data_IF_329562501357
#
_entry.id   IF_329562501357
#
_cell.length_a   1.000
_cell.length_b   1.000
_cell.length_c   1.000
_cell.angle_alpha   90.00
_cell.angle_beta   90.00
_cell.angle_gamma   90.00
#
_symmetry.space_group_name_H-M   'P 1'
#
loop_
_entity.id
_entity.type
_entity.pdbx_description
1 polymer ?
#
# COMPACT_ATOMS: atom_id res chain seq x y z
N UNK A 1 4.70 -13.49 4.35
CA UNK A 1 4.67 -12.24 3.39
C UNK A 1 4.34 -12.68 1.77
N UNK A 2 3.61 -12.15 1.17
CA UNK A 2 3.51 -11.87 -0.29
C UNK A 2 4.13 -11.35 -1.25
N UNK A 3 5.38 -12.62 -2.48
CA UNK A 3 6.05 -11.54 -3.20
C UNK A 3 4.67 -10.41 -3.79
N UNK A 4 5.93 -9.04 -3.94
CA UNK A 4 5.51 -7.76 -4.37
C UNK A 4 4.86 -8.32 -6.13
N UNK A 5 5.19 -9.24 -6.49
CA UNK A 5 4.56 -9.69 -8.18
C UNK A 5 3.16 -10.20 -7.87
N UNK A 6 2.88 -10.65 -6.59
CA UNK A 6 1.81 -11.65 -6.30
C UNK A 6 0.94 -10.49 -5.71
N UNK A 7 1.29 -9.61 -5.23
CA UNK A 7 0.70 -8.04 -4.72
C UNK A 7 0.04 -7.24 -6.09
N UNK A 8 1.11 -7.33 -7.30
CA UNK A 8 0.73 -6.49 -8.38
C UNK A 8 -0.50 -7.33 -8.95
N UNK A 9 -0.59 -8.74 -9.00
CA UNK A 9 -1.49 -9.67 -9.64
C UNK A 9 -2.88 -9.45 -8.65
N UNK A 10 -3.06 -9.72 -7.62
CA UNK A 10 -3.87 -9.58 -6.86
C UNK A 10 -4.69 -8.06 -6.71
N UNK A 11 -3.91 -6.95 -7.34
CA UNK A 11 -3.90 -5.50 -7.89
C UNK A 11 -4.61 -5.47 -9.10
N UNK A 12 -4.33 -6.59 -10.28
CA UNK A 12 -4.68 -6.29 -11.17
C UNK A 12 -6.18 -7.15 -11.47
N UNK A 13 -6.38 -7.92 -11.06
CA UNK A 13 -7.26 -8.82 -10.82
C UNK A 13 -8.22 -8.56 -9.86
N UNK A 14 -8.06 -7.18 -9.38
CA UNK A 14 -9.09 -6.42 -8.10
C UNK A 14 -9.41 -7.63 -7.42
N UNK A 15 -9.32 -8.60 -6.95
CA UNK A 15 -8.61 -9.42 -5.63
C UNK A 15 -8.03 -8.68 -4.14
N UNK A 16 -7.54 -7.76 -4.54
CA UNK A 16 -7.31 -6.42 -3.88
C UNK A 16 -7.13 -4.91 -4.17
N UNK A 17 -7.57 -4.05 -3.50
CA UNK A 17 -7.35 -2.65 -3.23
C UNK A 17 -6.18 -2.33 -2.98
N UNK A 18 -5.57 -0.97 -3.56
CA UNK A 18 -4.81 -0.18 -2.76
C UNK A 18 -4.77 0.43 -1.54
N UNK A 19 -6.19 1.12 -1.08
CA UNK A 19 -6.54 1.23 -0.11
C UNK A 19 -6.49 0.58 0.86
N UNK A 20 -6.92 -1.24 0.31
CA UNK A 20 -6.93 -2.61 1.71
C UNK A 20 -5.32 -2.72 1.94
N UNK A 21 -4.39 -2.60 1.19
CA UNK A 21 -3.31 -2.82 1.06
C UNK A 21 -2.69 -1.87 2.43
N UNK A 22 -2.97 -1.09 1.50
CA UNK A 22 -2.35 0.53 2.58
C UNK A 22 -2.60 0.46 3.80
N UNK A 23 -4.12 0.29 4.08
CA UNK A 23 -4.25 -0.06 5.66
C UNK A 23 -4.37 -1.11 6.29
N UNK A 24 -3.87 -2.21 5.58
CA UNK A 24 -3.19 -3.03 6.34
C UNK A 24 -2.24 -3.00 6.83
N UNK A 25 -0.45 -2.53 5.90
CA UNK A 25 0.50 -2.25 6.43
C UNK A 25 0.20 -1.16 7.63
N UNK A 26 -0.58 0.21 7.50
CA UNK A 26 -0.70 1.19 8.71
C UNK A 26 -0.91 0.40 9.72
N UNK A 27 -2.19 -0.71 9.74
CA UNK A 27 -2.42 -1.26 10.77
C UNK A 27 -1.31 -2.09 11.82
N UNK A 28 -0.40 -3.01 11.05
CA UNK A 28 0.69 -3.33 11.10
C UNK A 28 2.07 -2.34 11.89
N UNK A 29 2.09 -1.41 11.36
CA UNK A 29 2.55 -0.23 11.96
C UNK A 29 2.35 0.45 13.04
N UNK A 30 0.96 0.01 13.40
CA UNK A 30 0.61 0.87 14.75
C UNK A 30 0.15 -0.11 15.79
N UNK A 31 0.49 -1.48 15.08
CA UNK A 31 0.25 -2.63 16.17
C UNK A 31 1.16 -2.34 17.92
N UNK A 32 0.97 -2.56 18.44
CA UNK A 32 1.52 -2.07 20.08
C UNK A 32 2.62 -3.40 20.10
N UNK A 33 2.13 -4.27 20.10
CA UNK A 33 3.41 -5.60 19.72
C UNK A 33 4.22 -5.73 18.69
N UNK A 34 3.74 -5.31 18.03
CA UNK A 34 4.93 -5.05 16.56
C UNK A 34 6.15 -3.97 16.62
N UNK A 35 6.94 -4.09 15.73
CA UNK A 35 8.16 -3.35 15.13
C UNK A 35 8.24 -2.15 14.81
N UNK A 36 6.77 -1.47 14.34
CA UNK A 36 6.50 -0.34 13.85
C UNK A 36 7.40 0.98 14.12
N UNK A 37 7.10 0.98 15.69
CA UNK A 37 7.79 2.63 16.10
C UNK A 37 9.79 2.32 16.51
N UNK A 38 9.94 1.40 16.18
CA UNK A 38 11.53 0.88 16.01
C UNK A 38 11.53 1.16 14.43
N UNK A 39 10.95 0.60 13.46
CA UNK A 39 11.39 0.22 12.13
C UNK A 39 10.77 1.73 11.39
N UNK A 40 10.14 2.90 12.07
CA UNK A 40 9.61 3.76 11.73
C UNK A 40 9.80 5.24 12.18
N UNK A 41 10.65 5.65 11.49
CA UNK A 41 10.47 7.43 11.78
C UNK A 41 9.45 8.37 12.05
N UNK A 42 9.11 8.55 10.73
CA UNK A 42 7.57 9.00 10.25
C UNK A 42 6.66 7.76 9.80
N UNK A 43 5.38 8.45 9.47
CA UNK A 43 4.49 7.32 9.03
C UNK A 43 3.44 9.13 8.48
N UNK A 44 3.39 8.53 6.74
CA UNK A 44 2.34 9.31 6.20
C UNK A 44 1.11 9.23 6.21
N UNK A 45 0.59 8.52 7.29
CA UNK A 45 -0.89 8.08 6.64
C UNK A 45 -1.73 8.92 5.95
N UNK A 46 -2.45 10.07 5.94
CA UNK A 46 -3.44 10.10 4.99
C UNK A 46 -3.00 10.86 3.96
N UNK A 47 -1.66 10.98 3.52
CA UNK A 47 -1.65 11.37 2.26
C UNK A 47 -1.11 9.46 1.75
N UNK A 48 -0.96 9.00 2.28
CA UNK A 48 -0.62 7.40 1.64
C UNK A 48 -1.74 6.62 1.54
N UNK A 49 -3.08 6.78 2.22
CA UNK A 49 -4.62 6.61 1.66
C UNK A 49 -4.56 7.34 0.79
N UNK A 50 -4.72 8.60 1.02
CA UNK A 50 -5.53 9.22 -0.60
C UNK A 50 -4.50 9.27 -2.03
N UNK A 51 -3.57 9.13 -1.23
CA UNK A 51 -2.33 7.79 -2.93
C UNK A 51 -3.10 6.76 -3.31
N UNK A 52 -3.42 6.03 -2.61
CA UNK A 52 -3.97 4.51 -2.77
C UNK A 52 -5.56 4.74 -3.19
N UNK A 53 -5.99 5.73 -2.69
CA UNK A 53 -7.97 5.63 -3.51
C UNK A 53 -7.27 6.64 -4.85
N UNK A 54 -6.76 7.26 -5.14
CA UNK A 54 -6.05 7.92 -6.30
C UNK A 54 -5.69 6.60 -7.11
N UNK A 55 -4.74 5.76 -6.58
CA UNK A 55 -4.56 4.54 -7.55
C UNK A 55 -5.67 3.66 -7.79
N UNK A 56 -6.45 3.07 -7.36
CA UNK A 56 -7.84 2.45 -6.90
C UNK A 56 -8.41 2.96 -8.39
N UNK A 57 -8.76 4.62 -7.97
CA UNK A 57 -9.70 5.55 -9.03
C UNK A 57 -8.82 5.13 -10.60
N UNK A 58 -7.58 5.50 -10.38
CA UNK A 58 -6.98 5.12 -12.10
C UNK A 58 -7.15 3.94 -12.67
N UNK A 59 -7.00 2.67 -11.94
CA UNK A 59 -7.07 1.61 -12.20
C UNK A 59 -8.28 1.42 -12.15
N UNK A 60 -9.56 1.96 -11.67
CA UNK A 60 -10.76 1.65 -11.97
C UNK A 60 -10.66 2.09 -14.19
N UNK A 61 -10.26 3.33 -14.11
CA UNK A 61 -10.49 3.94 -15.46
C UNK A 61 -9.45 3.05 -16.09
N UNK A 62 -8.64 2.13 -15.98
CA UNK A 62 -7.91 1.11 -17.18
C UNK A 62 -6.76 1.64 -16.86
N UNK A 63 -6.33 2.68 -16.04
CA UNK A 63 -4.55 3.55 -16.19
C UNK A 63 -3.95 2.81 -14.98
N UNK A 64 -3.25 2.23 -15.54
CA UNK A 64 -1.87 1.45 -14.57
C UNK A 64 -0.87 1.93 -15.07
N UNK A 65 -0.52 3.01 -14.60
CA UNK A 65 1.17 3.87 -14.65
C UNK A 65 2.79 3.02 -14.91
N UNK A 66 2.66 2.13 -13.77
CA UNK A 66 3.73 0.94 -13.64
C UNK A 66 3.25 -0.13 -12.92
N UNK A 67 3.91 -1.15 -12.92
CA UNK A 67 3.68 -2.45 -12.11
C UNK A 67 3.67 -2.41 -10.69
N UNK A 68 4.11 -1.44 -10.47
CA UNK A 68 4.03 -0.70 -8.72
C UNK A 68 2.76 0.18 -8.16
N UNK A 69 1.65 0.37 -9.33
CA UNK A 69 1.20 1.75 -8.83
C UNK A 69 0.27 1.20 -7.93
N UNK A 70 0.12 1.07 -6.21
CA UNK A 70 -0.97 1.33 -5.31
C UNK A 70 -0.21 0.32 -4.44
N UNK A 71 1.12 0.13 -4.73
CA UNK A 71 1.74 -1.03 -3.42
C UNK A 71 2.32 0.36 -2.45
N UNK A 72 1.77 -0.55 -1.25
CA UNK A 72 2.39 0.47 -0.31
C UNK A 72 4.21 0.05 -0.05
N UNK A 73 5.01 0.92 0.09
CA UNK A 73 6.22 1.01 0.14
C UNK A 73 6.18 2.29 1.56
N UNK A 74 8.00 1.39 2.44
CA UNK A 74 8.51 2.64 3.33
C UNK A 74 9.81 2.55 2.50
N UNK A 75 10.16 4.25 2.52
CA UNK A 75 11.75 4.83 2.56
C UNK A 75 12.60 4.93 3.28
N UNK A 76 13.72 4.40 3.28
CA UNK A 76 14.88 4.59 4.11
C UNK A 76 14.81 6.43 4.19
N UNK A 77 15.45 6.63 5.10
CA UNK A 77 16.04 7.74 5.59
C UNK A 77 17.49 8.19 5.33
#
# INVERSE_FOLDING_TARGET
>A
MKPIAQIADDLASGAATSRALTEEALARIEDPNGEGPRAFIRVFRDSALAEADASDRLRGAGVVPSPLAGIPVSIKD
#
